data_IF_655854874366
#
_entry.id   IF_655854874366
#
_cell.length_a   1.000
_cell.length_b   1.000
_cell.length_c   1.000
_cell.angle_alpha   90.00
_cell.angle_beta   90.00
_cell.angle_gamma   90.00
#
_symmetry.space_group_name_H-M   'P 1'
#
loop_
_entity.id
_entity.type
_entity.pdbx_description
1 polymer ?
#
# COMPACT_ATOMS: atom_id res chain seq x y z
N UNK A 1 -19.53 1.42 11.98
CA UNK A 1 -18.73 0.71 13.47
C UNK A 1 -17.52 1.51 13.63
N UNK A 2 -16.47 1.80 13.09
CA UNK A 2 -15.48 2.38 13.34
C UNK A 2 -15.40 3.89 13.71
N UNK A 3 -16.28 4.57 13.38
CA UNK A 3 -16.37 6.32 13.72
C UNK A 3 -17.27 5.95 14.91
N UNK A 4 -18.18 5.10 14.87
CA UNK A 4 -18.59 5.32 16.69
C UNK A 4 -18.12 5.04 17.26
N UNK A 5 -17.03 3.63 17.42
CA UNK A 5 -16.24 3.88 18.44
C UNK A 5 -14.99 4.80 18.57
N UNK A 6 -14.57 5.63 17.73
CA UNK A 6 -13.72 6.59 17.94
C UNK A 6 -14.97 7.93 18.56
N UNK A 7 -15.71 7.71 18.50
CA UNK A 7 -16.92 9.10 18.93
C UNK A 7 -16.91 8.72 20.98
N UNK A 8 -16.83 7.39 21.02
CA UNK A 8 -17.30 6.48 22.03
C UNK A 8 -16.19 6.92 22.96
N UNK A 9 -15.06 6.77 22.68
CA UNK A 9 -13.68 6.92 23.27
C UNK A 9 -13.18 7.76 23.65
N UNK A 10 -12.30 7.92 24.99
CA UNK A 10 -11.69 9.57 26.00
C UNK A 10 -10.64 9.58 24.86
N UNK A 11 -10.22 10.46 23.93
CA UNK A 11 -8.94 11.10 23.12
C UNK A 11 -7.86 10.70 24.57
N UNK A 12 -7.04 10.14 23.98
CA UNK A 12 -5.61 9.89 25.07
C UNK A 12 -4.37 10.94 24.51
N UNK A 13 -4.68 11.54 24.08
CA UNK A 13 -3.92 12.35 23.40
C UNK A 13 -4.38 13.97 22.90
N UNK A 14 -4.19 14.48 21.40
CA UNK A 14 -4.61 15.66 21.09
C UNK A 14 -6.03 15.53 20.16
N UNK A 15 -7.31 15.93 21.29
CA UNK A 15 -8.29 15.76 21.20
C UNK A 15 -9.01 16.88 19.86
N UNK A 16 -7.91 17.58 19.21
CA UNK A 16 -8.15 18.57 17.80
C UNK A 16 -7.77 17.50 16.72
N UNK A 17 -7.44 16.19 17.03
CA UNK A 17 -6.67 15.65 15.68
C UNK A 17 -7.89 14.05 15.90
N UNK A 18 -8.38 13.67 16.96
CA UNK A 18 -9.31 12.79 17.71
C UNK A 18 -10.48 13.10 16.56
N UNK A 19 -11.25 14.41 17.52
CA UNK A 19 -12.49 15.36 16.23
C UNK A 19 -12.42 15.60 14.61
N UNK A 20 -11.06 16.29 14.20
CA UNK A 20 -10.49 15.94 12.86
C UNK A 20 -11.14 14.36 12.48
N UNK A 21 -9.89 13.05 12.75
CA UNK A 21 -10.20 12.00 12.39
C UNK A 21 -11.70 11.08 12.42
N UNK A 22 -12.54 11.69 13.79
CA UNK A 22 -14.15 11.41 13.73
C UNK A 22 -14.88 12.05 12.45
N UNK A 23 -14.59 13.46 12.39
CA UNK A 23 -15.32 14.14 11.29
C UNK A 23 -14.88 13.57 9.94
N UNK A 24 -13.52 13.62 9.42
CA UNK A 24 -13.31 12.89 8.35
C UNK A 24 -13.88 11.66 8.05
N UNK A 25 -14.08 10.71 9.13
CA UNK A 25 -14.42 9.37 8.87
C UNK A 25 -16.42 9.32 9.03
N UNK A 26 -16.96 10.90 9.29
CA UNK A 26 -18.15 10.50 9.21
C UNK A 26 -18.85 11.18 8.16
N UNK A 27 -18.14 12.22 7.40
CA UNK A 27 -17.65 12.41 6.48
C UNK A 27 -17.88 11.46 4.91
N UNK A 28 -16.49 10.53 5.46
CA UNK A 28 -16.62 9.46 3.93
C UNK A 28 -17.78 8.41 4.07
N UNK A 29 -18.28 8.11 5.98
CA UNK A 29 -19.76 7.21 5.95
C UNK A 29 -20.68 8.67 5.53
N UNK A 30 -20.62 8.98 5.07
CA UNK A 30 -22.09 10.00 4.31
C UNK A 30 -22.64 10.49 5.58
N UNK A 31 -22.30 10.66 6.51
CA UNK A 31 -23.08 11.36 7.68
C UNK A 31 -23.53 13.04 7.35
N UNK A 32 -24.99 13.52 8.04
CA UNK A 32 -24.90 14.43 7.70
C UNK A 32 -24.17 15.43 9.35
N UNK A 33 -24.36 16.64 9.04
CA UNK A 33 -23.89 17.47 10.42
C UNK A 33 -24.81 17.15 11.71
N UNK A 34 -25.86 17.33 11.63
CA UNK A 34 -27.05 17.16 11.94
C UNK A 34 -26.83 15.79 13.16
N UNK A 35 -26.72 14.62 12.58
CA UNK A 35 -26.49 13.03 12.95
C UNK A 35 -24.87 13.27 14.13
N UNK A 36 -23.42 14.36 13.46
CA UNK A 36 -22.46 14.40 14.03
C UNK A 36 -22.89 15.12 15.48
N UNK A 37 -24.01 16.59 15.20
CA UNK A 37 -24.04 17.65 16.38
C UNK A 37 -25.22 16.48 17.37
N UNK A 38 -25.63 15.48 17.35
CA UNK A 38 -26.51 14.74 18.55
C UNK A 38 -25.47 13.97 19.38
N UNK A 39 -23.95 13.51 18.75
CA UNK A 39 -22.93 13.09 19.21
C UNK A 39 -21.89 14.11 19.97
N UNK A 40 -22.20 15.46 20.24
CA UNK A 40 -21.51 16.32 20.52
C UNK A 40 -21.16 15.85 22.12
N UNK A 41 -22.10 15.41 22.68
CA UNK A 41 -21.80 15.03 24.51
C UNK A 41 -20.81 14.11 24.68
N UNK A 42 -20.35 13.36 23.37
CA UNK A 42 -19.49 12.04 23.66
C UNK A 42 -18.26 12.58 23.68
N UNK A 43 -17.49 11.57 24.53
CA UNK A 43 -15.89 11.55 24.92
C UNK A 43 -14.89 12.24 23.67
N UNK A 44 -15.28 12.21 22.45
CA UNK A 44 -14.37 11.78 21.38
C UNK A 44 -14.53 13.37 20.20
N UNK A 45 -15.91 14.34 20.96
CA UNK A 45 -16.02 15.37 20.22
C UNK A 45 -15.56 16.33 21.69
N UNK A 46 -14.92 15.82 22.69
CA UNK A 46 -14.52 16.75 23.53
C UNK A 46 -13.97 18.21 23.00
N UNK A 47 -13.21 17.95 22.10
CA UNK A 47 -12.55 19.42 21.23
C UNK A 47 -13.50 20.50 20.72
N UNK A 48 -14.59 20.42 20.62
CA UNK A 48 -15.71 21.10 20.24
C UNK A 48 -16.89 21.37 20.87
N UNK A 49 -16.38 20.98 22.62
CA UNK A 49 -17.33 21.40 23.47
C UNK A 49 -16.06 22.21 24.43
N UNK A 50 -14.46 21.96 24.33
CA UNK A 50 -13.84 22.61 25.81
C UNK A 50 -12.58 23.21 24.27
N UNK A 51 -12.03 24.42 25.34
CA UNK A 51 -10.90 24.66 24.45
C UNK A 51 -9.54 24.77 25.70
N UNK A 52 -8.58 24.53 25.33
CA UNK A 52 -7.07 24.11 25.52
C UNK A 52 -6.26 25.64 26.32
N UNK A 53 -6.27 25.95 27.48
CA UNK A 53 -5.77 26.89 28.13
C UNK A 53 -4.12 27.04 27.97
N UNK A 54 -3.77 28.26 28.33
CA UNK A 54 -2.31 28.37 28.20
C UNK A 54 -1.69 27.09 29.66
N UNK A 55 -2.35 26.98 30.58
CA UNK A 55 -1.92 26.16 31.92
C UNK A 55 -1.86 24.60 31.27
N UNK A 56 -2.80 24.34 30.58
CA UNK A 56 -2.96 23.03 29.58
C UNK A 56 -4.01 22.64 30.01
N UNK A 57 -5.10 23.33 31.09
CA UNK A 57 -6.72 22.70 31.07
C UNK A 57 -7.40 22.74 30.07
N UNK A 58 -8.37 22.43 29.73
CA UNK A 58 -9.16 22.42 29.34
C UNK A 58 -10.70 23.05 30.21
N UNK A 59 -10.88 24.28 29.41
CA UNK A 59 -12.37 24.82 29.84
C UNK A 59 -13.37 24.62 28.44
N UNK A 60 -14.66 24.60 29.24
CA UNK A 60 -15.84 25.07 28.40
C UNK A 60 -15.70 26.13 27.82
N UNK A 61 -16.62 25.70 26.45
CA UNK A 61 -16.84 26.84 25.34
C UNK A 61 -17.85 27.73 25.93
N UNK A 62 -17.55 29.26 25.40
CA UNK A 62 -18.93 29.94 25.64
C UNK A 62 -20.44 28.74 24.79
N UNK A 63 -21.69 29.34 25.43
CA UNK A 63 -22.80 29.06 24.81
C UNK A 63 -22.98 29.50 23.52
N UNK A 64 -22.55 30.52 23.28
CA UNK A 64 -22.64 31.33 22.11
C UNK A 64 -21.32 32.42 21.59
N UNK A 65 -21.79 32.45 20.26
CA UNK A 65 -20.99 33.24 19.23
C UNK A 65 -20.17 32.46 18.55
N UNK A 66 -18.96 32.40 17.61
CA UNK A 66 -18.06 32.06 17.03
C UNK A 66 -17.27 30.71 17.60
N UNK A 67 -17.23 31.17 18.94
CA UNK A 67 -16.57 29.58 19.52
C UNK A 67 -17.50 29.02 20.43
N UNK A 68 -19.32 28.80 19.68
CA UNK A 68 -19.99 27.96 20.59
C UNK A 68 -19.54 26.38 20.27
N UNK A 69 -19.87 25.43 21.14
CA UNK A 69 -19.51 23.99 20.31
C UNK A 69 -20.17 23.78 19.05
N UNK A 70 -21.05 24.16 18.69
CA UNK A 70 -22.24 24.07 17.60
C UNK A 70 -21.44 24.94 16.07
N UNK A 71 -20.81 26.12 16.61
CA UNK A 71 -20.39 27.14 15.83
C UNK A 71 -18.84 26.10 15.21
N UNK A 72 -18.42 25.60 16.33
CA UNK A 72 -16.87 25.03 16.11
C UNK A 72 -16.97 23.74 15.79
N UNK A 73 -18.07 23.04 15.81
CA UNK A 73 -17.97 21.20 14.71
C UNK A 73 -18.86 22.29 13.53
N UNK A 74 -19.75 22.67 13.04
CA UNK A 74 -19.99 23.14 11.62
C UNK A 74 -18.69 24.07 10.69
N UNK A 75 -17.93 24.56 11.59
CA UNK A 75 -16.88 24.75 10.81
C UNK A 75 -15.68 23.81 11.07
N UNK A 76 -15.39 23.06 11.73
CA UNK A 76 -14.48 22.28 11.16
C UNK A 76 -15.24 21.06 10.46
N UNK A 77 -16.62 20.49 10.67
CA UNK A 77 -17.23 19.87 9.66
C UNK A 77 -17.12 20.14 8.26
N UNK A 78 -17.05 21.39 7.84
CA UNK A 78 -17.19 22.41 6.16
C UNK A 78 -15.41 21.37 5.66
N UNK A 79 -15.05 21.86 7.00
CA UNK A 79 -13.31 21.67 6.24
C UNK A 79 -13.43 20.25 6.30
N UNK A 80 -13.81 19.58 6.91
CA UNK A 80 -13.82 18.18 7.03
C UNK A 80 -14.15 18.02 5.30
N UNK A 81 -15.40 17.60 5.59
CA UNK A 81 -16.47 17.43 4.20
C UNK A 81 -15.53 18.18 2.82
N UNK A 82 -14.98 19.57 3.00
CA UNK A 82 -13.90 19.22 1.95
C UNK A 82 -12.49 18.89 1.76
N UNK A 83 -12.05 18.52 2.57
CA UNK A 83 -11.04 18.13 2.48
C UNK A 83 -10.78 16.43 2.48
N UNK A 84 -12.47 15.84 2.37
CA UNK A 84 -12.94 14.44 2.16
C UNK A 84 -13.18 14.80 0.64
N UNK A 85 -14.04 15.43 0.10
CA UNK A 85 -13.76 15.53 -1.28
C UNK A 85 -13.07 15.48 -2.23
N UNK A 86 -11.39 16.40 -1.40
CA UNK A 86 -10.43 16.96 -2.22
C UNK A 86 -9.56 15.62 -1.94
N UNK A 87 -9.71 14.80 -1.26
CA UNK A 87 -8.94 13.55 -0.65
C UNK A 87 -9.59 12.51 -0.90
N UNK A 88 -10.98 11.83 -1.80
CA UNK A 88 -10.98 10.71 -1.67
C UNK A 88 -10.44 9.40 -1.38
N UNK A 89 -10.61 8.53 -0.50
CA UNK A 89 -9.89 7.01 -0.13
C UNK A 89 -10.48 6.57 -0.76
N UNK A 90 -9.06 5.60 -1.58
CA UNK A 90 -9.33 4.39 -2.19
C UNK A 90 -10.55 3.74 -2.44
N UNK A 91 -10.69 3.24 -0.97
CA UNK A 91 -12.40 2.92 -0.61
C UNK A 91 -13.89 3.57 -1.04
N UNK A 92 -13.99 4.55 -1.84
CA UNK A 92 -14.66 5.65 -1.97
C UNK A 92 -14.68 5.58 -3.05
N UNK A 93 -13.65 5.37 -4.34
CA UNK A 93 -13.72 5.37 -5.67
C UNK A 93 -14.42 3.89 -6.17
N UNK A 94 -15.23 4.65 -7.00
CA UNK A 94 -16.32 3.56 -8.07
C UNK A 94 -15.19 2.68 -8.55
N UNK A 95 -14.47 3.55 -8.97
CA UNK A 95 -12.94 3.05 -10.14
C UNK A 95 -12.20 2.23 -9.35
N UNK A 96 -12.24 1.95 -8.19
CA UNK A 96 -11.34 1.79 -7.60
C UNK A 96 -11.24 -0.37 -7.47
N UNK A 97 -11.96 -0.44 -7.49
CA UNK A 97 -12.23 -2.26 -7.73
C UNK A 97 -11.72 -2.59 -9.13
N UNK A 98 -12.24 -1.78 -10.49
CA UNK A 98 -11.67 -2.03 -11.54
C UNK A 98 -10.36 -1.94 -11.68
N UNK A 99 -9.62 -0.81 -11.36
CA UNK A 99 -8.26 -0.45 -10.89
C UNK A 99 -7.38 -1.46 -10.40
N UNK A 100 -8.08 -1.96 -9.03
CA UNK A 100 -7.26 -3.43 -8.43
C UNK A 100 -7.25 -4.33 -9.06
N UNK A 101 -8.59 -4.43 -9.97
CA UNK A 101 -9.20 -6.08 -11.01
C UNK A 101 -7.37 -5.53 -11.69
N UNK A 102 -7.22 -4.79 -12.66
CA UNK A 102 -6.31 -4.68 -13.35
C UNK A 102 -5.03 -4.61 -13.37
N UNK A 103 -4.55 -4.01 -12.13
CA UNK A 103 -3.48 -3.96 -11.83
C UNK A 103 -2.99 -5.60 -10.96
N UNK A 104 -3.76 -5.95 -10.46
CA UNK A 104 -4.17 -7.55 -9.69
C UNK A 104 -3.66 -8.26 -11.17
N UNK A 105 -4.29 -8.44 -12.30
CA UNK A 105 -4.37 -8.95 -13.17
C UNK A 105 -2.65 -9.14 -13.86
N UNK A 106 -2.58 -7.92 -13.99
CA UNK A 106 -0.63 -7.33 -14.53
C UNK A 106 -0.20 -7.97 -13.89
N UNK A 107 0.30 -7.93 -12.50
CA UNK A 107 0.94 -8.37 -11.45
C UNK A 107 0.96 -9.79 -11.59
N UNK A 108 -0.23 -10.66 -11.72
CA UNK A 108 -0.38 -11.54 -11.48
C UNK A 108 0.19 -12.79 -12.99
N UNK A 109 -0.03 -12.03 -14.24
CA UNK A 109 0.34 -12.28 -15.49
C UNK A 109 1.87 -12.03 -15.68
N UNK A 110 1.85 -11.37 -14.78
CA UNK A 110 4.03 -11.04 -14.70
C UNK A 110 4.63 -12.40 -13.74
N UNK A 111 3.84 -12.48 -12.96
CA UNK A 111 4.41 -13.40 -11.46
C UNK A 111 4.12 -14.83 -12.61
N UNK A 112 3.29 -15.26 -12.97
CA UNK A 112 2.81 -16.97 -14.12
C UNK A 112 4.08 -16.91 -15.09
N UNK A 113 4.69 -15.46 -15.81
CA UNK A 113 5.10 -15.71 -16.62
C UNK A 113 7.17 -16.08 -16.09
N UNK A 114 7.08 -15.23 -14.94
CA UNK A 114 8.38 -15.17 -14.67
C UNK A 114 8.69 -17.16 -13.66
N UNK A 115 7.49 -17.22 -12.67
CA UNK A 115 7.59 -18.66 -12.72
C UNK A 115 7.81 -19.48 -14.05
N UNK A 116 7.19 -19.45 -14.94
CA UNK A 116 7.43 -20.49 -16.02
C UNK A 116 8.66 -20.17 -17.19
N UNK A 117 9.74 -19.39 -16.00
CA UNK A 117 10.75 -18.63 -16.69
C UNK A 117 12.26 -19.17 -16.24
N UNK A 118 11.95 -20.57 -15.16
CA UNK A 118 13.06 -20.83 -14.77
C UNK A 118 14.66 -20.82 -15.23
N UNK A 119 15.04 -20.72 -15.87
CA UNK A 119 16.70 -20.67 -16.42
C UNK A 119 17.01 -19.39 -16.44
N UNK A 120 16.11 -18.34 -16.35
CA UNK A 120 16.29 -16.94 -15.99
C UNK A 120 16.74 -16.81 -14.54
N UNK A 121 15.94 -17.26 -13.39
CA UNK A 121 16.16 -17.21 -12.08
C UNK A 121 17.41 -17.88 -11.36
N UNK A 122 18.14 -19.05 -12.39
CA UNK A 122 18.71 -19.93 -11.78
C UNK A 122 20.42 -19.64 -11.59
N UNK A 123 20.50 -18.41 -11.72
CA UNK A 123 21.96 -17.61 -11.31
C UNK A 123 22.03 -16.80 -9.66
N UNK A 124 22.71 -16.82 -9.22
CA UNK A 124 22.78 -15.68 -8.33
C UNK A 124 22.43 -14.21 -8.18
N UNK A 125 22.74 -13.77 -9.87
CA UNK A 125 22.05 -12.17 -10.35
C UNK A 125 20.62 -12.73 -10.86
N UNK A 126 20.24 -13.79 -11.04
CA UNK A 126 18.89 -14.58 -11.57
C UNK A 126 18.11 -14.41 -10.20
N UNK A 127 18.59 -14.77 -9.05
CA UNK A 127 17.57 -14.68 -8.04
C UNK A 127 17.33 -13.63 -7.59
N UNK A 128 18.84 -12.19 -7.08
CA UNK A 128 18.73 -11.14 -6.90
C UNK A 128 17.27 -10.43 -7.85
N UNK A 129 17.55 -10.70 -8.95
CA UNK A 129 16.77 -10.02 -10.26
C UNK A 129 14.85 -10.39 -9.66
N UNK A 130 15.01 -11.85 -9.50
CA UNK A 130 13.52 -12.09 -8.91
C UNK A 130 12.85 -11.32 -7.61
N UNK A 131 13.45 -11.62 -6.24
CA UNK A 131 13.66 -10.58 -5.44
C UNK A 131 13.13 -9.13 -5.71
N UNK A 132 14.12 -8.61 -6.39
CA UNK A 132 13.59 -7.03 -6.97
C UNK A 132 12.44 -6.88 -7.63
N UNK A 133 12.04 -7.81 -8.69
CA UNK A 133 11.06 -7.87 -9.24
C UNK A 133 9.48 -7.98 -8.48
N UNK A 134 9.87 -8.95 -7.54
CA UNK A 134 8.65 -9.33 -6.69
C UNK A 134 8.36 -8.16 -5.73
N UNK A 135 9.57 -7.53 -5.43
CA UNK A 135 9.25 -6.42 -4.29
C UNK A 135 8.49 -5.38 -5.20
N UNK A 136 9.03 -5.28 -6.48
CA UNK A 136 8.16 -3.85 -7.16
C UNK A 136 7.02 -4.01 -7.63
N UNK A 137 6.79 -5.41 -8.09
CA UNK A 137 5.30 -5.85 -8.06
C UNK A 137 4.68 -5.78 -6.82
N UNK A 138 4.80 -6.16 -5.64
CA UNK A 138 4.65 -6.16 -4.50
C UNK A 138 4.48 -4.55 -4.07
N UNK A 139 5.01 -3.37 -4.38
CA UNK A 139 4.92 -2.28 -4.05
C UNK A 139 3.38 -1.81 -5.56
N UNK A 140 3.40 -2.10 -6.40
CA UNK A 140 2.54 -1.91 -7.20
C UNK A 140 1.08 -2.34 -6.95
N UNK A 141 1.14 -3.54 -6.72
CA UNK A 141 -0.64 -3.93 -5.97
C UNK A 141 -0.71 -3.52 -4.84
N UNK A 142 0.15 -2.82 -4.05
CA UNK A 142 -0.04 -2.30 -2.53
C UNK A 142 -0.41 -0.80 -2.71
N UNK A 143 0.23 -0.34 -3.70
CA UNK A 143 -0.70 1.17 -4.14
C UNK A 143 -1.63 1.34 -5.27
N UNK A 144 -2.17 -0.35 -5.49
CA UNK A 144 -3.06 -0.04 -6.99
C UNK A 144 -2.55 0.82 -8.29
N UNK A 145 -1.62 0.85 -8.64
CA UNK A 145 -1.23 1.44 -9.54
C UNK A 145 -0.05 0.52 -10.32
N UNK A 146 -0.14 0.45 -11.88
CA UNK A 146 0.88 -0.27 -12.37
C UNK A 146 2.14 0.43 -12.36
N UNK A 147 2.70 1.76 -12.43
CA UNK A 147 3.43 2.74 -11.97
C UNK A 147 4.09 2.98 -10.62
N UNK A 148 4.86 2.99 -9.86
CA UNK A 148 5.82 3.10 -8.72
C UNK A 148 6.92 3.50 -9.12
N UNK A 149 6.74 5.14 -7.80
CA UNK A 149 7.77 5.07 -7.20
C UNK A 149 8.56 4.24 -6.67
N UNK A 150 9.67 3.80 -6.91
CA UNK A 150 10.21 2.89 -6.71
C UNK A 150 11.44 3.44 -6.51
N UNK A 151 12.14 3.54 -4.98
CA UNK A 151 13.70 3.99 -4.60
C UNK A 151 14.48 2.34 -4.27
N UNK A 152 15.65 2.99 -4.57
CA UNK A 152 16.88 1.32 -4.36
C UNK A 152 16.94 1.29 -3.01
N UNK A 153 16.49 2.35 -2.11
CA UNK A 153 16.48 2.35 -0.53
C UNK A 153 15.64 1.36 -0.05
N UNK A 154 14.22 1.45 -0.58
CA UNK A 154 13.10 0.82 0.08
C UNK A 154 12.56 -0.58 -0.36
N UNK A 155 13.67 -0.54 -2.06
CA UNK A 155 13.48 -2.30 -2.77
C UNK A 155 14.38 -2.62 -1.51
N UNK A 156 16.25 -2.18 -1.55
CA UNK A 156 16.69 -2.72 -0.82
C UNK A 156 16.62 -3.31 0.28
N UNK A 157 15.17 -2.35 1.52
CA UNK A 157 15.17 -2.57 2.64
C UNK A 157 14.17 -4.56 2.53
N UNK A 158 13.20 -3.70 2.11
CA UNK A 158 12.07 -5.02 1.55
C UNK A 158 12.69 -6.19 0.88
N UNK A 159 13.65 -6.18 0.59
CA UNK A 159 14.48 -7.58 -0.22
C UNK A 159 15.63 -7.80 1.14
N UNK A 160 16.26 -7.12 1.69
CA UNK A 160 17.24 -7.34 2.61
C UNK A 160 18.72 -7.90 2.06
N UNK A 161 18.73 -6.70 0.80
CA UNK A 161 20.30 -6.72 0.10
C UNK A 161 20.74 -5.31 0.13
N UNK A 162 21.94 -5.39 -0.53
CA UNK A 162 22.55 -3.61 -0.75
C UNK A 162 21.76 -3.37 -1.77
N UNK A 163 22.27 -1.86 -1.68
CA UNK A 163 21.60 -1.20 -2.67
C UNK A 163 22.25 -1.00 -4.11
N UNK A 164 23.39 -1.10 -3.97
CA UNK A 164 24.09 -1.69 -5.54
C UNK A 164 23.60 -2.91 -6.10
N UNK A 165 23.26 -3.80 -5.81
CA UNK A 165 22.43 -5.05 -6.15
C UNK A 165 21.32 -4.94 -6.83
N UNK A 166 20.67 -4.08 -5.70
CA UNK A 166 19.62 -4.02 -6.14
C UNK A 166 19.39 -2.78 -7.61
N UNK A 167 20.56 -1.74 -7.56
CA UNK A 167 21.21 -0.68 -8.99
C UNK A 167 20.47 -1.98 -10.09
N UNK A 168 21.88 -2.71 -9.60
CA UNK A 168 21.90 -3.43 -10.99
C UNK A 168 20.88 -4.37 -11.39
N UNK A 169 20.42 -4.69 -10.51
CA UNK A 169 19.07 -5.61 -10.71
C UNK A 169 18.05 -4.74 -11.28
N UNK A 170 17.68 -4.11 -10.86
CA UNK A 170 17.01 -2.82 -11.73
C UNK A 170 17.45 -2.87 -12.81
N UNK A 171 18.33 -2.53 -13.54
CA UNK A 171 18.70 -1.88 -14.93
C UNK A 171 18.61 -3.25 -15.86
N UNK A 172 19.20 -4.66 -15.16
CA UNK A 172 18.83 -5.84 -15.70
C UNK A 172 17.59 -6.21 -16.33
N UNK A 173 16.42 -5.73 -15.06
CA UNK A 173 15.16 -6.29 -15.28
C UNK A 173 14.49 -4.91 -16.54
N UNK A 174 15.31 -4.17 -16.01
CA UNK A 174 14.68 -2.74 -17.29
C UNK A 174 15.12 -3.10 -18.75
N UNK A 175 16.36 -3.46 -19.11
CA UNK A 175 17.11 -3.99 -20.47
C UNK A 175 16.42 -4.92 -20.61
N UNK A 176 15.92 -5.97 -20.14
CA UNK A 176 15.72 -7.85 -20.58
C UNK A 176 13.84 -7.30 -20.56
N UNK A 177 13.06 -5.87 -20.39
CA UNK A 177 11.77 -5.65 -20.62
C UNK A 177 10.85 -6.32 -19.55
N UNK A 178 11.81 -6.93 -18.30
CA UNK A 178 10.61 -7.36 -17.26
C UNK A 178 9.87 -6.29 -16.17
N UNK A 179 10.32 -5.04 -16.85
CA UNK A 179 9.97 -3.26 -15.85
C UNK A 179 10.28 -2.01 -16.94
N UNK A 180 9.61 -1.63 -16.75
CA UNK A 180 9.62 -0.34 -17.99
C UNK A 180 10.10 0.89 -17.04
N UNK A 181 11.21 1.49 -17.34
CA UNK A 181 11.48 3.11 -16.52
C UNK A 181 10.60 4.06 -17.36
N UNK A 182 9.79 4.54 -16.05
CA UNK A 182 8.90 5.49 -16.91
C UNK A 182 9.41 6.96 -16.34
N UNK A 183 9.79 6.83 -15.37
CA UNK A 183 10.43 8.38 -14.96
C UNK A 183 12.04 7.73 -14.12
N UNK A 184 12.93 8.65 -14.86
CA UNK A 184 14.35 9.13 -14.22
C UNK A 184 14.04 9.71 -12.62
N UNK A 185 15.15 9.18 -12.19
CA UNK A 185 15.27 10.16 -10.77
C UNK A 185 15.53 11.54 -11.22
N UNK A 186 14.64 12.25 -10.55
CA UNK A 186 15.35 13.96 -10.24
C UNK A 186 15.03 14.83 -8.89
N UNK A 187 16.37 15.38 -8.35
CA UNK A 187 16.69 15.92 -7.14
C UNK A 187 16.41 14.50 -6.49
N UNK A 188 15.74 14.82 -5.35
CA UNK A 188 15.02 14.01 -4.35
C UNK A 188 14.18 12.28 -5.09
N UNK A 189 13.54 12.95 -5.76
CA UNK A 189 12.60 11.83 -6.07
C UNK A 189 13.32 10.59 -6.77
N UNK A 190 12.64 9.32 -6.22
CA UNK A 190 13.26 8.06 -6.89
C UNK A 190 12.88 7.94 -7.99
N UNK A 191 13.27 6.98 -8.87
CA UNK A 191 12.62 6.55 -10.54
C UNK A 191 11.53 5.68 -10.32
N UNK A 192 10.31 5.64 -11.19
CA UNK A 192 9.23 5.27 -11.30
C UNK A 192 9.58 4.08 -12.42
N UNK A 193 8.90 2.69 -12.12
CA UNK A 193 8.66 1.97 -12.85
C UNK A 193 7.45 1.33 -12.91
N UNK A 194 7.09 1.21 -14.39
CA UNK A 194 6.11 0.33 -14.37
C UNK A 194 6.12 -1.17 -14.66
N UNK A 195 5.17 -2.20 -13.91
CA UNK A 195 5.01 -3.59 -14.49
C UNK A 195 4.20 -3.92 -15.78
N UNK A 196 3.91 -2.72 -16.31
CA UNK A 196 2.92 -2.70 -17.58
C UNK A 196 3.92 -2.58 -18.52
N UNK A 197 3.77 -4.22 -18.98
CA UNK A 197 5.22 -4.84 -20.28
C UNK A 197 4.59 -3.97 -21.65
N UNK A 198 5.13 -3.24 -22.19
CA UNK A 198 4.86 -2.42 -23.48
C UNK A 198 4.78 -4.01 -24.63
N UNK A 199 3.60 -4.06 -25.04
CA UNK A 199 3.16 -4.92 -26.55
C UNK A 199 3.75 -6.07 -26.85
N UNK A 200 5.52 -5.92 -26.73
CA UNK A 200 5.89 -7.18 -27.47
C UNK A 200 6.24 -8.41 -26.26
N UNK A 201 5.22 -8.20 -25.49
CA UNK A 201 5.30 -9.46 -24.50
C UNK A 201 3.93 -10.23 -24.26
N UNK A 202 2.61 -8.99 -24.39
CA UNK A 202 1.71 -9.52 -24.67
C UNK A 202 0.94 -10.13 -25.25
N UNK A 203 1.40 -10.87 -26.84
CA UNK A 203 1.37 -11.75 -27.60
C UNK A 203 1.95 -13.33 -27.34
N UNK A 204 3.35 -13.01 -26.97
CA UNK A 204 3.57 -14.35 -26.11
C UNK A 204 3.43 -15.04 -24.93
N UNK A 205 2.87 -13.45 -23.63
CA UNK A 205 1.80 -14.44 -22.76
C UNK A 205 0.48 -14.60 -22.72
N UNK A 206 0.15 -13.94 -23.80
CA UNK A 206 -1.36 -14.39 -24.10
C UNK A 206 -1.39 -16.08 -25.00
N UNK A 207 -0.41 -16.72 -25.50
CA UNK A 207 -0.24 -17.86 -26.25
C UNK A 207 -0.54 -18.74 -25.06
N UNK A 208 0.41 -18.28 -24.21
CA UNK A 208 0.59 -19.16 -22.95
C UNK A 208 -0.58 -19.17 -21.77
N UNK A 209 -0.89 -18.11 -21.92
CA UNK A 209 -1.77 -17.69 -20.35
C UNK A 209 -3.30 -18.35 -21.35
N UNK A 210 -3.46 -18.75 -22.54
CA UNK A 210 -4.85 -18.89 -23.13
C UNK A 210 -5.28 -20.24 -22.88
N UNK A 211 -4.34 -21.05 -22.25
CA UNK A 211 -3.77 -22.42 -22.78
C UNK A 211 -4.29 -22.87 -20.68
N UNK A 212 -4.50 -22.21 -20.23
CA UNK A 212 -4.33 -22.62 -18.78
C UNK A 212 -5.78 -22.01 -18.19
N UNK A 213 -7.05 -22.40 -17.64
CA UNK A 213 -7.87 -22.31 -16.56
C UNK A 213 -7.76 -21.75 -15.68
N UNK A 214 -7.05 -20.34 -15.33
CA UNK A 214 -6.45 -20.23 -13.88
C UNK A 214 -7.19 -19.41 -13.45
N UNK A 215 -8.14 -19.34 -11.76
CA UNK A 215 -8.41 -18.84 -11.14
C UNK A 215 -8.38 -17.59 -11.45
N UNK A 216 -9.34 -16.58 -11.30
CA UNK A 216 -9.34 -15.13 -11.32
C UNK A 216 -8.28 -14.65 -10.13
N UNK A 217 -7.32 -13.59 -10.73
CA UNK A 217 -6.42 -13.16 -9.74
C UNK A 217 -6.72 -12.47 -8.82
N UNK A 218 -7.13 -13.02 -7.02
CA UNK A 218 -7.44 -11.92 -6.32
C UNK A 218 -6.05 -11.28 -5.71
N UNK A 219 -6.72 -9.62 -5.44
CA UNK A 219 -5.64 -9.06 -4.78
C UNK A 219 -5.00 -9.70 -3.33
N UNK A 220 -5.93 -9.84 -2.64
CA UNK A 220 -4.60 -10.64 -1.37
C UNK A 220 -4.40 -11.43 -1.16
N UNK A 221 -4.62 -12.46 -2.12
CA UNK A 221 -3.42 -14.02 -2.36
C UNK A 221 -2.34 -13.71 -2.80
N UNK A 222 -2.66 -12.95 -3.64
CA UNK A 222 -1.04 -12.18 -4.81
C UNK A 222 -0.15 -11.61 -3.52
N UNK A 223 -0.51 -10.42 -2.80
CA UNK A 223 -0.07 -9.92 -1.74
C UNK A 223 0.36 -10.68 -0.58
N UNK A 224 -0.31 -11.61 0.09
CA UNK A 224 0.15 -12.80 0.89
C UNK A 224 1.41 -13.38 0.23
N UNK A 225 1.43 -14.21 -0.84
CA UNK A 225 2.36 -14.76 -1.88
C UNK A 225 3.37 -14.09 -2.10
N UNK A 226 3.48 -12.82 -2.04
CA UNK A 226 4.74 -11.50 -2.55
C UNK A 226 5.44 -11.69 -1.05
N UNK A 227 4.52 -11.45 0.09
CA UNK A 227 5.19 -10.83 0.87
C UNK A 227 5.64 -11.98 1.38
N UNK A 228 4.81 -13.39 1.06
CA UNK A 228 5.44 -14.54 2.10
C UNK A 228 7.06 -15.07 1.21
N UNK A 229 7.24 -14.81 0.02
CA UNK A 229 8.49 -14.87 -0.49
C UNK A 229 9.59 -13.77 -0.36
N UNK A 230 9.55 -12.48 -0.07
CA UNK A 230 9.83 -11.29 0.37
C UNK A 230 10.69 -11.96 1.69
N UNK A 231 9.62 -12.05 2.78
CA UNK A 231 10.27 -12.36 4.54
C UNK A 231 10.57 -13.38 4.48
N UNK A 232 10.45 -14.65 3.49
CA UNK A 232 11.33 -15.49 3.41
C UNK A 232 12.65 -15.57 2.74
N UNK A 233 12.91 -14.90 1.76
CA UNK A 233 14.12 -14.96 0.94
C UNK A 233 15.02 -13.21 1.80
N UNK A 234 14.65 -12.94 3.00
CA UNK A 234 14.97 -11.74 3.65
C UNK A 234 15.28 -12.42 5.62
N UNK A 235 15.08 -13.95 5.43
CA UNK A 235 15.40 -14.40 6.47
C UNK A 235 16.15 -14.33 6.84
N UNK A 236 17.18 -13.84 7.84
CA UNK A 236 18.70 -14.13 8.99
C UNK A 236 19.48 -15.29 8.49
N UNK A 237 18.93 -16.81 8.32
CA UNK A 237 19.11 -17.86 8.12
C UNK A 237 19.44 -18.34 6.65
N UNK A 238 19.05 -17.16 5.70
CA UNK A 238 19.59 -17.22 4.30
C UNK A 238 20.25 -15.94 3.82
N UNK A 239 21.07 -15.31 4.95
CA UNK A 239 21.89 -14.55 4.60
C UNK A 239 23.17 -15.05 3.90
N UNK A 240 23.82 -13.85 3.27
CA UNK A 240 24.87 -14.30 1.95
C UNK A 240 25.74 -14.82 3.10
N UNK A 241 26.58 -13.92 4.17
CA UNK A 241 27.10 -14.14 4.85
C UNK A 241 27.32 -15.02 6.02
N UNK A 242 26.18 -15.27 6.39
CA UNK A 242 26.71 -15.79 7.85
C UNK A 242 25.37 -16.78 7.82
N UNK A 243 24.17 -17.51 6.41
CA UNK A 243 23.77 -18.39 6.66
C UNK A 243 23.70 -19.33 5.33
N UNK A 244 22.53 -20.21 5.09
CA UNK A 244 22.87 -20.90 3.60
C UNK A 244 22.91 -20.20 2.31
N UNK A 245 22.67 -18.92 2.62
CA UNK A 245 22.43 -18.40 1.15
C UNK A 245 21.24 -17.93 0.89
N UNK A 246 21.07 -16.95 -0.29
CA UNK A 246 19.75 -16.68 -0.90
C UNK A 246 19.10 -17.48 -1.39
N UNK A 247 19.88 -18.66 -2.52
CA UNK A 247 19.46 -19.23 -3.37
C UNK A 247 18.52 -20.49 -2.59
N UNK A 248 19.15 -20.98 -1.26
CA UNK A 248 18.43 -21.55 -0.32
C UNK A 248 17.11 -21.14 0.39
N UNK A 249 17.09 -19.93 0.42
CA UNK A 249 15.89 -18.93 0.81
C UNK A 249 14.95 -19.21 -0.27
N UNK A 250 14.83 -18.98 -1.70
CA UNK A 250 14.32 -18.94 -2.51
C UNK A 250 13.78 -20.46 -3.19
N UNK A 251 14.65 -21.29 -2.69
CA UNK A 251 13.99 -22.79 -2.58
C UNK A 251 13.17 -23.21 -1.45
N UNK A 252 13.48 -23.03 -0.76
CA UNK A 252 12.63 -23.06 0.54
C UNK A 252 11.27 -22.72 0.48
N UNK A 253 11.19 -21.51 -0.33
CA UNK A 253 9.65 -20.76 -0.09
C UNK A 253 9.03 -21.59 -1.85
N UNK A 254 9.81 -21.71 -2.37
CA UNK A 254 9.31 -22.39 -3.40
C UNK A 254 8.45 -23.89 -3.08
N UNK A 255 9.21 -24.92 -2.34
CA UNK A 255 9.22 -26.18 -1.66
C UNK A 255 7.83 -25.65 -0.95
N UNK A 256 7.47 -24.68 0.18
CA UNK A 256 6.67 -24.71 1.06
C UNK A 256 5.21 -24.02 0.00
N UNK A 257 5.47 -23.54 -1.03
CA UNK A 257 4.38 -23.15 -1.88
C UNK A 257 4.00 -24.34 -2.82
N UNK A 258 4.51 -25.40 -2.90
CA UNK A 258 4.26 -26.53 -3.22
C UNK A 258 3.58 -27.32 -2.32
N UNK A 259 3.84 -27.69 -1.24
CA UNK A 259 3.66 -28.78 -0.14
C UNK A 259 1.81 -28.14 0.18
N UNK A 260 1.64 -26.47 -0.24
CA UNK A 260 0.41 -25.91 0.68
C UNK A 260 -0.89 -25.83 -0.86
N UNK A 261 -0.44 -26.46 -2.32
CA UNK A 261 -1.07 -26.87 -3.21
C UNK A 261 -1.58 -28.00 -3.91
N UNK A 262 -0.62 -29.33 -2.92
CA UNK A 262 -0.97 -30.81 -2.96
C UNK A 262 -2.22 -30.96 -1.68
#
# INVERSE_FOLDING_TARGET
>A
AAVRALVDATPTGDASAALWAILCGAARASWSLGEVAELLPRPGLEHARTKRHADGQRLPRPDAGSNAPHAVLDRMWRRAVAYVAAHPTTGSDPTFEARAGAVTQLAWDLQRYADVSPGRWGSNRGVTDRLVLDAVTKLAVDAVKPEVEASIRTIAEIVGIDREAVRCALIRLVNEGWLTRTRTTVGRRAAYYSIDRNNCFHSLVERFLSQADAPPARRATLQSTLTTRLGRASHDTFAPRTGLGRTAGLLYARLHEQDRTS
#
